data_IF_599429946963
#
_entry.id   IF_599429946963
#
_cell.length_a   1.000
_cell.length_b   1.000
_cell.length_c   1.000
_cell.angle_alpha   90.00
_cell.angle_beta   90.00
_cell.angle_gamma   90.00
#
_symmetry.space_group_name_H-M   'P 1'
#
loop_
_entity.id
_entity.type
_entity.pdbx_description
1 polymer ?
#
# COMPACT_ATOMS: atom_id res chain seq x y z
N UNK A 1 4.53 13.50 -8.82
CA UNK A 1 4.47 12.75 -7.40
C UNK A 1 5.01 13.69 -6.82
N UNK A 2 4.41 13.70 -5.32
CA UNK A 2 4.82 14.39 -4.24
C UNK A 2 5.22 14.10 -2.70
N UNK A 3 5.65 15.14 -2.12
CA UNK A 3 6.18 14.58 -0.71
C UNK A 3 5.10 14.78 0.44
N UNK A 4 4.44 13.75 1.56
CA UNK A 4 3.57 14.68 2.38
C UNK A 4 4.15 15.47 3.55
N UNK A 5 3.93 15.85 4.52
CA UNK A 5 4.41 16.74 5.34
C UNK A 5 5.30 16.13 6.21
N UNK A 6 4.76 14.40 6.10
CA UNK A 6 5.86 13.97 7.21
C UNK A 6 6.86 12.93 6.28
N UNK A 7 7.31 13.46 5.32
CA UNK A 7 7.99 12.72 4.27
C UNK A 7 8.07 11.40 3.63
N UNK A 8 6.68 11.54 3.92
CA UNK A 8 6.10 10.19 2.47
C UNK A 8 6.06 10.68 1.24
N UNK A 9 5.94 9.91 -0.02
CA UNK A 9 5.77 10.21 -1.04
C UNK A 9 4.06 10.32 -1.13
N UNK A 10 3.71 10.84 -1.80
CA UNK A 10 2.10 10.33 -2.18
C UNK A 10 1.75 10.79 -4.02
N UNK A 11 1.18 9.44 -3.90
CA UNK A 11 0.47 9.06 -5.54
C UNK A 11 -0.98 9.18 -5.39
N UNK A 12 -1.42 10.23 -6.31
CA UNK A 12 -3.53 10.39 -6.46
C UNK A 12 -3.54 10.28 -7.74
N UNK A 13 -5.28 10.10 -7.46
CA UNK A 13 -5.93 10.37 -8.90
C UNK A 13 -7.28 11.12 -8.63
N UNK A 14 -8.07 10.78 -9.23
CA UNK A 14 -9.79 11.51 -9.12
C UNK A 14 -10.50 10.66 -8.07
N UNK A 15 -9.91 9.29 -7.60
CA UNK A 15 -10.85 8.42 -7.12
C UNK A 15 -10.20 7.80 -5.89
N UNK A 16 -8.88 8.80 -5.45
CA UNK A 16 -8.26 8.11 -4.16
C UNK A 16 -6.61 8.67 -4.74
N UNK A 17 -6.02 8.07 -3.25
CA UNK A 17 -3.86 8.01 -3.20
C UNK A 17 -3.22 6.74 -2.16
N UNK A 18 -3.03 7.21 -2.83
CA UNK A 18 -2.12 5.91 -1.80
C UNK A 18 -0.61 6.80 -1.05
N UNK A 19 -0.53 6.85 0.20
CA UNK A 19 1.06 7.29 0.63
C UNK A 19 1.87 6.59 1.25
N UNK A 20 2.78 6.18 0.71
CA UNK A 20 4.52 5.75 0.90
C UNK A 20 5.55 5.43 1.18
N UNK A 21 6.68 5.24 1.27
CA UNK A 21 8.11 5.18 1.97
C UNK A 21 9.12 4.26 1.60
N UNK A 22 9.86 4.61 1.28
CA UNK A 22 11.08 3.67 1.01
C UNK A 22 11.72 3.15 2.22
N UNK A 23 12.00 2.04 2.21
CA UNK A 23 12.90 1.12 3.06
C UNK A 23 14.14 0.55 2.43
N UNK A 24 14.90 1.36 2.29
CA UNK A 24 16.26 1.35 1.82
C UNK A 24 17.27 -0.06 1.79
N UNK A 25 17.03 -0.06 3.32
CA UNK A 25 18.03 -1.38 3.76
C UNK A 25 17.12 -2.35 3.52
N UNK A 26 15.79 -2.40 3.39
CA UNK A 26 15.07 -3.77 3.17
C UNK A 26 14.74 -3.90 1.35
N UNK A 27 15.31 -3.39 0.55
CA UNK A 27 14.80 -3.11 -0.49
C UNK A 27 13.35 -2.97 -1.28
N UNK A 28 12.21 -2.54 -0.12
CA UNK A 28 11.07 -2.47 -0.20
C UNK A 28 10.28 -1.23 -0.06
N UNK A 29 9.44 -1.05 -0.83
CA UNK A 29 8.72 0.24 -0.49
C UNK A 29 7.11 0.09 0.47
N UNK A 30 6.85 0.52 1.41
CA UNK A 30 5.69 0.68 2.41
C UNK A 30 5.15 1.12 1.75
N UNK A 31 3.68 0.97 1.87
CA UNK A 31 2.29 1.50 1.41
C UNK A 31 1.95 2.03 3.05
N UNK A 32 1.79 3.35 3.52
CA UNK A 32 1.32 3.68 4.64
C UNK A 32 -0.12 3.94 4.74
N UNK A 33 -0.60 4.29 3.41
CA UNK A 33 -2.30 4.68 3.25
C UNK A 33 -2.70 4.33 2.04
N UNK A 34 -3.71 3.54 1.37
CA UNK A 34 -4.24 3.66 0.30
C UNK A 34 -5.86 3.51 0.34
N UNK A 35 -6.38 4.61 -0.21
CA UNK A 35 -7.49 5.40 -0.06
C UNK A 35 -8.48 5.38 -1.31
N UNK A 36 -9.35 4.84 -1.68
CA UNK A 36 -10.64 5.12 -2.54
C UNK A 36 -11.53 5.49 -1.80
N UNK A 37 -12.04 6.96 -2.94
CA UNK A 37 -13.32 7.33 -2.53
C UNK A 37 -14.53 6.55 -2.60
N UNK A 38 -15.81 6.18 -1.60
CA UNK A 38 -16.63 5.35 -1.75
C UNK A 38 -17.44 4.78 -2.77
N UNK A 39 -17.27 5.66 -3.65
CA UNK A 39 -17.87 5.66 -4.82
C UNK A 39 -17.79 4.97 -5.86
N UNK A 40 -15.82 4.56 -5.84
CA UNK A 40 -14.88 4.24 -6.59
C UNK A 40 -14.61 2.90 -6.21
N UNK A 41 -15.00 2.85 -5.05
CA UNK A 41 -14.64 1.26 -4.43
C UNK A 41 -15.43 -0.04 -5.13
N UNK A 42 -14.26 -1.12 -4.84
CA UNK A 42 -14.65 -1.98 -5.91
C UNK A 42 -14.23 -2.07 -6.96
N UNK A 43 -13.91 -0.68 -7.90
CA UNK A 43 -13.63 -1.16 -9.21
C UNK A 43 -12.19 -0.88 -9.83
N UNK A 44 -11.73 -1.89 -8.18
CA UNK A 44 -9.76 -1.97 -9.03
C UNK A 44 -9.50 -0.71 -8.46
N UNK A 45 -9.47 -0.10 -8.44
CA UNK A 45 -8.59 1.66 -8.42
C UNK A 45 -7.85 1.59 -7.27
N UNK A 46 -8.36 1.03 -6.11
CA UNK A 46 -6.93 0.88 -5.02
C UNK A 46 -5.68 -0.27 -5.56
N UNK A 47 -5.67 -1.28 -6.51
CA UNK A 47 -5.00 -1.79 -6.91
C UNK A 47 -4.21 -0.81 -8.24
N UNK A 48 -4.73 -0.25 -8.84
CA UNK A 48 -4.51 0.80 -10.09
C UNK A 48 -3.41 1.72 -9.40
N UNK A 49 -3.86 2.43 -8.27
CA UNK A 49 -3.28 3.59 -7.14
C UNK A 49 -1.99 2.28 -6.42
N UNK A 50 -1.95 1.51 -6.67
CA UNK A 50 -0.57 0.27 -5.64
C UNK A 50 0.07 -0.14 -6.99
N UNK A 51 -0.49 -0.12 -8.31
CA UNK A 51 0.35 -0.91 -9.45
C UNK A 51 1.55 0.58 -9.65
N UNK A 52 1.14 1.82 -9.30
CA UNK A 52 2.14 3.04 -9.78
C UNK A 52 3.21 3.30 -8.97
N UNK A 53 2.65 2.70 -7.68
CA UNK A 53 3.73 2.77 -6.34
C UNK A 53 4.83 2.04 -6.88
N UNK A 54 4.33 0.17 -7.06
CA UNK A 54 5.20 -0.43 -7.17
C UNK A 54 5.84 -0.29 -8.12
N UNK A 55 5.30 0.52 -9.51
CA UNK A 55 6.20 0.79 -11.30
C UNK A 55 7.01 1.64 -10.80
N UNK A 56 6.69 3.08 -9.44
CA UNK A 56 8.20 3.73 -9.29
C UNK A 56 9.03 3.11 -8.61
N UNK A 57 8.96 2.32 -7.44
CA UNK A 57 9.65 1.64 -6.70
C UNK A 57 10.38 0.62 -7.34
N UNK A 58 9.84 -0.06 -8.52
CA UNK A 58 10.80 -1.16 -9.43
C UNK A 58 11.75 -0.29 -9.92
N UNK A 59 11.45 1.11 -10.69
CA UNK A 59 11.90 1.86 -11.07
C UNK A 59 13.40 1.96 -10.65
N UNK A 60 13.27 2.11 -9.35
CA UNK A 60 14.16 2.75 -8.41
C UNK A 60 15.08 1.51 -8.20
N UNK A 61 14.90 0.25 -8.30
CA UNK A 61 15.67 -0.74 -7.72
C UNK A 61 15.22 -1.44 -6.37
N UNK A 62 14.03 -1.09 -5.95
CA UNK A 62 12.95 -1.79 -5.28
C UNK A 62 12.68 -3.12 -5.55
N UNK A 63 12.70 -4.33 -4.74
CA UNK A 63 12.43 -5.06 -5.07
C UNK A 63 11.00 -6.22 -4.35
N UNK A 64 10.19 -5.47 -3.36
CA UNK A 64 9.59 -5.91 -2.39
C UNK A 64 8.33 -4.31 -2.50
N UNK A 65 6.67 -5.26 -1.93
CA UNK A 65 5.84 -4.02 -1.35
C UNK A 65 5.57 -4.71 -0.08
N UNK A 66 5.61 -3.76 0.86
CA UNK A 66 5.23 -3.73 2.32
C UNK A 66 3.89 -3.10 2.61
N UNK A 67 2.92 -4.30 3.20
CA UNK A 67 1.61 -3.36 3.76
C UNK A 67 1.26 -3.55 5.29
N UNK A 68 0.95 -3.02 5.87
CA UNK A 68 0.06 -3.39 7.41
C UNK A 68 -1.17 -2.89 7.41
N UNK A 69 -1.89 -4.02 8.20
CA UNK A 69 -3.31 -3.75 8.56
C UNK A 69 -3.12 -3.85 10.49
N UNK A 70 -3.61 -2.73 10.73
CA UNK A 70 -4.20 -3.26 12.36
C UNK A 70 -5.42 -3.77 12.48
N UNK A 71 -5.66 -5.20 13.03
CA UNK A 71 -6.85 -5.33 13.39
C UNK A 71 -7.78 -5.23 13.97
N UNK A 72 -7.60 -4.09 14.80
CA UNK A 72 -8.61 -3.14 16.04
C UNK A 72 -8.94 -2.40 14.98
N UNK A 73 -8.40 -1.53 13.79
CA UNK A 73 -8.66 -0.57 13.31
C UNK A 73 -9.74 -0.63 12.38
N UNK A 74 -10.49 0.76 12.42
CA UNK A 74 -11.75 0.46 11.92
C UNK A 74 -11.80 0.34 10.56
N UNK A 75 -12.65 -0.64 9.60
CA UNK A 75 -11.85 -0.65 8.39
C UNK A 75 -10.87 -1.73 7.81
N UNK A 76 -10.12 -2.56 9.32
CA UNK A 76 -9.31 -3.48 8.91
C UNK A 76 -9.63 -4.60 7.87
N UNK A 77 -11.11 -4.96 7.98
CA UNK A 77 -11.52 -6.21 7.12
C UNK A 77 -11.11 -5.44 5.28
N UNK A 78 -11.83 -4.17 5.30
CA UNK A 78 -11.82 -3.59 3.81
C UNK A 78 -10.02 -3.97 3.38
N UNK A 79 -9.45 -3.19 4.37
CA UNK A 79 -7.78 -3.10 3.90
C UNK A 79 -6.94 -4.67 3.78
N UNK A 80 -7.68 -4.93 4.67
CA UNK A 80 -6.63 -6.65 4.72
C UNK A 80 -7.24 -7.48 3.07
N UNK A 81 -8.60 -6.90 3.04
CA UNK A 81 -8.98 -7.26 1.24
C UNK A 81 -8.61 -7.15 0.10
N UNK A 82 -8.11 -5.54 0.24
CA UNK A 82 -7.63 -4.83 -0.77
C UNK A 82 -6.67 -5.08 -1.04
N UNK A 83 -5.75 -5.31 0.32
CA UNK A 83 -4.19 -5.85 0.00
C UNK A 83 -3.92 -7.36 -0.80
N UNK A 84 -4.84 -8.58 0.04
CA UNK A 84 -4.90 -9.70 -0.24
C UNK A 84 -5.53 -9.97 -2.26
N UNK A 85 -6.65 -8.96 -2.36
CA UNK A 85 -6.90 -8.98 -3.72
C UNK A 85 -5.78 -8.44 -4.56
N UNK A 86 -4.91 -7.20 -4.52
CA UNK A 86 -3.66 -6.76 -4.54
C UNK A 86 -2.55 -7.84 -4.98
N UNK A 87 -2.73 -9.33 -4.73
CA UNK A 87 -1.85 -10.17 -4.60
C UNK A 87 -1.20 -9.89 -3.42
N UNK A 88 -0.59 -9.28 -2.51
CA UNK A 88 0.14 -9.24 -1.13
C UNK A 88 -0.52 -10.72 -0.75
N UNK A 89 0.73 -11.16 0.40
CA UNK A 89 1.02 -12.14 0.89
C UNK A 89 0.85 -12.08 2.33
N UNK A 90 0.50 -12.61 3.30
CA UNK A 90 0.57 -12.78 4.66
C UNK A 90 2.33 -12.79 4.53
N UNK A 91 2.83 -12.02 5.13
CA UNK A 91 4.24 -12.00 6.08
C UNK A 91 3.76 -12.72 7.74
N UNK A 92 3.63 -11.98 7.93
CA UNK A 92 3.58 -12.56 9.42
C UNK A 92 2.11 -11.31 10.58
N UNK A 93 1.67 -12.16 11.22
CA UNK A 93 0.77 -11.83 12.22
C UNK A 93 0.85 -11.61 13.16
N UNK A 94 0.88 -10.32 14.15
CA UNK A 94 1.07 -10.13 15.14
C UNK A 94 -0.46 -9.46 16.20
N UNK A 95 -0.60 -9.20 17.19
CA UNK A 95 -1.51 -8.59 17.96
C UNK A 95 -1.67 -7.21 17.42
N UNK A 96 -0.92 -6.10 16.82
CA UNK A 96 -0.90 -4.76 17.03
C UNK A 96 -0.73 -5.01 15.27
N UNK A 97 -0.42 -5.43 14.49
CA UNK A 97 -0.31 -5.73 12.86
C UNK A 97 -0.10 -7.09 12.11
N UNK A 98 -0.72 -6.64 11.21
CA UNK A 98 -0.96 -8.25 9.87
C UNK A 98 0.22 -7.33 9.60
N UNK A 99 1.03 -8.19 8.76
CA UNK A 99 2.30 -7.52 7.99
C UNK A 99 2.17 -8.22 6.66
N UNK A 100 1.84 -7.63 5.24
CA UNK A 100 1.47 -8.48 3.99
C UNK A 100 2.93 -7.81 3.06
N UNK A 101 3.09 -8.87 2.51
CA UNK A 101 4.42 -8.42 1.46
C UNK A 101 4.31 -9.20 0.20
N UNK A 102 4.59 -8.33 -1.34
CA UNK A 102 4.52 -8.53 -2.30
C UNK A 102 5.51 -8.53 -3.43
N UNK A 103 6.15 -9.46 -3.78
CA UNK A 103 7.28 -9.17 -4.92
C UNK A 103 7.04 -7.90 -6.09
N UNK A 104 7.91 -7.38 -6.42
CA UNK A 104 7.41 -6.33 -7.46
C UNK A 104 8.94 -6.30 -8.55
#
# INVERSE_FOLDING_TARGET
MSMSLYGDYIVEDETGFATYRFLSDQKAVYIVDLYTVPGARGDGRASALADRVAAEAKELGFTSMIGTVAPSAKGSTRSLRVLLAYGMDLESAGPDYIVMKKEI
#
